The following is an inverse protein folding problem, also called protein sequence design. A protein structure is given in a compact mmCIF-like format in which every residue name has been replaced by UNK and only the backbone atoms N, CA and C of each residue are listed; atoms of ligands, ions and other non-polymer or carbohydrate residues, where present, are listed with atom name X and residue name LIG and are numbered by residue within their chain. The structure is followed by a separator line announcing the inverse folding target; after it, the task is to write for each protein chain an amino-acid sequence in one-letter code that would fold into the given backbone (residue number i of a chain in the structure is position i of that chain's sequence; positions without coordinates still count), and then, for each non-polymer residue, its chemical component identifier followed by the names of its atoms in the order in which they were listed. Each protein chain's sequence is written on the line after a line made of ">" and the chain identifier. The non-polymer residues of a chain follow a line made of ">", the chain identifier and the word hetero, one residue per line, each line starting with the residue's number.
data_IF_578524509460
#
_entry.id   IF_578524509460
#
_cell.length_a   1.000
_cell.length_b   1.000
_cell.length_c   1.000
_cell.angle_alpha   90.00
_cell.angle_beta   90.00
_cell.angle_gamma   90.00
#
_symmetry.space_group_name_H-M   'P 1'
#
loop_
_entity.id
_entity.type
_entity.pdbx_description
1 polymer ?
#
# COMPACT_ATOMS: atom_id res chain seq x y z
N UNK A 1 -6.49 12.28 22.74
CA UNK A 1 -5.55 11.02 21.71
C UNK A 1 -6.35 12.01 20.35
N UNK A 2 -5.22 12.74 20.09
CA UNK A 2 -5.57 13.14 17.93
C UNK A 2 -6.51 12.15 17.51
N UNK A 3 -7.40 12.34 17.30
CA UNK A 3 -8.21 11.66 15.90
C UNK A 3 -7.70 10.85 14.96
N UNK A 4 -7.81 9.49 15.27
CA UNK A 4 -7.32 8.69 14.42
C UNK A 4 -8.14 8.42 13.30
N UNK A 5 -8.56 10.20 12.35
CA UNK A 5 -9.50 10.23 11.08
C UNK A 5 -8.60 9.79 9.91
N UNK A 6 -9.48 9.20 9.39
CA UNK A 6 -8.71 8.93 7.66
C UNK A 6 -9.90 9.52 6.82
N UNK A 7 -9.32 9.40 5.51
CA UNK A 7 -10.01 9.62 4.06
C UNK A 7 -9.16 8.30 3.00
N UNK A 8 -10.13 7.60 2.52
CA UNK A 8 -9.76 6.47 1.87
C UNK A 8 -10.03 7.31 0.11
N UNK A 9 -9.24 6.99 -0.40
CA UNK A 9 -9.44 7.31 -2.30
C UNK A 9 -8.64 6.55 -2.68
N UNK A 10 -10.16 5.58 -3.81
CA UNK A 10 -10.01 4.96 -4.99
C UNK A 10 -9.78 3.92 -4.54
N UNK A 11 -11.28 3.46 -3.23
CA UNK A 11 -11.28 2.47 -2.21
C UNK A 11 -11.47 1.22 -2.64
N UNK A 12 -11.65 0.83 -3.92
CA UNK A 12 -12.47 -0.62 -4.51
C UNK A 12 -13.27 -1.01 -3.69
N UNK A 13 -13.56 -2.05 -3.37
CA UNK A 13 -14.43 -3.01 -2.25
C UNK A 13 -14.32 -2.36 -0.53
N UNK A 14 -13.31 -1.53 -0.23
CA UNK A 14 -13.01 -1.30 0.91
C UNK A 14 -11.63 -2.20 1.56
N UNK A 15 -10.83 -3.08 0.76
CA UNK A 15 -9.62 -3.71 1.57
C UNK A 15 -8.90 -3.28 2.64
N UNK A 16 -8.08 -1.62 2.15
CA UNK A 16 -7.38 -1.12 2.58
C UNK A 16 -7.84 -0.51 3.55
N UNK A 17 -9.23 0.29 3.41
CA UNK A 17 -10.29 0.66 4.64
C UNK A 17 -10.36 -0.08 5.60
N UNK A 18 -10.80 -1.33 5.21
CA UNK A 18 -11.11 -2.20 6.50
C UNK A 18 -10.00 -2.86 7.35
N UNK A 19 -8.50 -2.84 6.86
CA UNK A 19 -7.46 -3.15 7.62
C UNK A 19 -7.41 -1.62 8.19
N UNK A 20 -7.24 -0.86 7.62
CA UNK A 20 -7.31 0.42 8.61
C UNK A 20 -8.27 0.67 10.16
N UNK A 21 -9.32 0.36 9.30
CA UNK A 21 -10.56 0.51 10.33
C UNK A 21 -9.81 -0.76 11.58
N UNK A 22 -9.71 -1.43 11.09
CA UNK A 22 -9.33 -2.99 12.27
C UNK A 22 -7.73 -2.12 13.36
N UNK A 23 -7.40 -1.03 12.47
CA UNK A 23 -5.69 -0.69 13.10
C UNK A 23 -5.98 0.88 14.25
N UNK A 24 -7.68 0.73 13.95
CA UNK A 24 -8.41 1.55 15.02
C UNK A 24 -8.55 3.31 14.17
N UNK A 25 -8.89 3.09 12.90
CA UNK A 25 -9.09 4.08 12.09
C UNK A 25 -10.25 4.89 11.79
N UNK A 26 -10.75 6.11 11.78
CA UNK A 26 -11.75 5.92 11.57
C UNK A 26 -12.43 6.59 10.76
N UNK A 27 -12.67 6.48 9.45
CA UNK A 27 -12.92 6.98 8.38
C UNK A 27 -13.98 7.76 8.11
N UNK A 28 -13.53 8.89 7.40
CA UNK A 28 -14.55 10.14 7.58
C UNK A 28 -15.54 9.67 5.82
N UNK A 29 -14.72 9.45 5.13
CA UNK A 29 -14.94 9.52 3.82
C UNK A 29 -14.30 8.34 3.02
N UNK A 30 -14.69 7.80 2.19
CA UNK A 30 -14.22 6.70 1.47
C UNK A 30 -15.13 6.83 -0.17
N UNK A 31 -14.35 7.37 -1.06
CA UNK A 31 -14.37 7.88 -2.67
C UNK A 31 -13.62 6.82 -3.79
N UNK A 32 -14.81 6.28 -4.20
CA UNK A 32 -14.84 4.91 -4.94
C UNK A 32 -15.79 5.86 -6.72
N UNK A 33 -15.69 5.37 -8.12
CA UNK A 33 -15.86 6.31 -8.91
C UNK A 33 -16.78 4.18 -9.93
N UNK A 34 -16.21 3.22 -9.15
CA UNK A 34 -16.81 1.87 -9.63
C UNK A 34 -18.41 1.91 -8.77
N UNK A 35 -19.44 1.50 -9.70
CA UNK A 35 -20.86 1.60 -9.08
C UNK A 35 -21.33 0.46 -8.22
N UNK A 36 -20.24 -0.90 -8.49
CA UNK A 36 -20.24 -2.15 -8.32
C UNK A 36 -19.30 -2.06 -6.81
N UNK A 37 -18.49 -1.63 -6.64
CA UNK A 37 -17.44 -1.17 -5.60
C UNK A 37 -18.34 -0.50 -3.92
N UNK A 38 -19.01 0.35 -4.89
CA UNK A 38 -19.72 1.48 -3.77
C UNK A 38 -21.14 0.45 -3.42
N UNK A 39 -21.67 -0.50 -4.04
CA UNK A 39 -22.63 -1.07 -3.61
C UNK A 39 -22.97 -2.32 -2.48
N UNK A 40 -21.62 -2.55 -3.04
CA UNK A 40 -20.62 -3.98 -2.08
C UNK A 40 -20.53 -3.53 -0.93
N UNK A 41 -20.14 -2.42 -0.48
CA UNK A 41 -19.77 -1.56 0.78
C UNK A 41 -21.15 -1.35 1.25
N UNK A 42 -21.86 0.02 0.54
CA UNK A 42 -23.46 -0.19 1.19
C UNK A 42 -23.84 -0.75 1.59
N UNK A 43 -24.11 -2.21 1.02
CA UNK A 43 -24.79 -3.32 1.09
C UNK A 43 -24.54 -4.01 2.63
N UNK A 44 -23.23 -4.32 2.57
CA UNK A 44 -22.35 -4.61 4.36
C UNK A 44 -22.57 -3.42 5.27
N UNK A 45 -22.74 -1.83 5.06
CA UNK A 45 -23.09 -1.08 5.89
C UNK A 45 -24.59 -1.58 6.17
N UNK A 46 -25.73 -1.59 5.05
CA UNK A 46 -27.14 -2.04 5.32
C UNK A 46 -27.65 -3.31 6.22
N UNK A 47 -26.31 -4.48 5.83
CA UNK A 47 -26.68 -5.44 6.61
C UNK A 47 -26.42 -5.56 8.44
N UNK A 48 -25.70 -4.12 8.63
CA UNK A 48 -24.87 -3.93 9.82
C UNK A 48 -23.73 -4.59 10.61
N UNK A 49 -22.93 -4.53 9.34
CA UNK A 49 -21.63 -5.29 9.38
C UNK A 49 -20.74 -4.04 10.53
N UNK A 50 -20.23 -4.43 11.89
CA UNK A 50 -20.00 -4.23 12.84
C UNK A 50 -18.67 -2.81 12.51
N UNK A 51 -17.79 -3.27 11.71
CA UNK A 51 -16.39 -2.37 10.67
C UNK A 51 -16.88 -2.12 10.06
N UNK A 52 -18.21 -2.13 9.09
CA UNK A 52 -18.05 -0.84 8.42
C UNK A 52 -19.05 -0.01 8.35
N UNK A 53 -20.10 -0.07 9.62
CA UNK A 53 -21.36 0.44 9.69
C UNK A 53 -21.20 2.06 9.50
N UNK A 54 -20.06 2.59 10.01
CA UNK A 54 -19.96 4.32 9.86
C UNK A 54 -19.38 4.59 8.66
N UNK A 55 -18.85 3.77 7.91
CA UNK A 55 -18.17 4.69 6.62
C UNK A 55 -19.21 5.38 6.18
N UNK A 56 -19.04 6.34 5.40
CA UNK A 56 -19.48 7.08 4.55
C UNK A 56 -18.73 6.94 3.02
N UNK A 57 -19.71 5.98 1.67
CA UNK A 57 -19.13 5.70 0.80
C UNK A 57 -19.86 6.98 0.09
N UNK A 58 -18.39 7.88 -0.90
CA UNK A 58 -19.09 8.93 -2.34
C UNK A 58 -18.60 8.30 -3.49
N UNK A 59 -19.62 7.87 -4.17
CA UNK A 59 -19.65 7.07 -5.68
C UNK A 59 -19.20 8.42 -6.11
N UNK A 60 -18.17 9.12 -6.75
CA UNK A 60 -17.59 9.88 -7.31
C UNK A 60 -16.05 9.69 -8.05
N UNK A 61 -15.82 10.42 -9.07
CA UNK A 61 -14.38 11.24 -9.74
C UNK A 61 -13.77 11.75 -8.34
N UNK A 62 -12.23 11.57 -8.30
CA UNK A 62 -12.19 12.32 -7.01
C UNK A 62 -11.34 13.69 -7.97
N UNK A 63 -11.35 13.57 -9.06
CA UNK A 63 -11.00 14.77 -9.79
C UNK A 63 -12.06 16.25 -9.51
N UNK A 64 -13.25 15.24 -9.48
CA UNK A 64 -14.04 16.71 -9.17
C UNK A 64 -14.28 16.85 -7.81
N UNK A 65 -13.46 16.37 -6.45
CA UNK A 65 -14.20 16.59 -5.04
C UNK A 65 -12.59 17.53 -4.74
N UNK A 66 -13.55 18.87 -3.94
CA UNK A 66 -12.70 19.43 -3.10
C UNK A 66 -12.40 18.91 -1.81
N UNK A 67 -11.61 19.27 -1.13
CA UNK A 67 -11.07 18.96 0.57
C UNK A 67 -10.76 19.77 1.71
N UNK A 68 -11.46 21.03 0.90
CA UNK A 68 -11.22 21.92 2.08
C UNK A 68 -11.85 22.08 3.54
N UNK A 69 -13.20 21.16 3.29
CA UNK A 69 -13.61 20.42 4.55
C UNK A 69 -12.62 19.94 5.60
N UNK A 70 -11.67 18.89 5.22
CA UNK A 70 -10.65 18.33 5.85
C UNK A 70 -9.46 18.60 5.81
N UNK A 71 -9.12 19.82 6.05
CA UNK A 71 -7.80 20.69 6.02
C UNK A 71 -7.29 20.44 7.65
N UNK A 72 -6.69 19.93 7.81
CA UNK A 72 -6.02 19.88 9.33
C UNK A 72 -6.96 19.22 10.33
N UNK A 73 -8.03 18.07 9.18
CA UNK A 73 -9.03 17.29 10.37
C UNK A 73 -8.41 15.74 10.31
N UNK A 74 -7.57 15.57 9.14
CA UNK A 74 -7.45 14.01 9.16
C UNK A 74 -5.86 13.92 9.17
N UNK A 75 -6.13 12.39 10.18
CA UNK A 75 -4.40 12.06 10.62
C UNK A 75 -3.80 11.12 9.24
N UNK A 76 -4.76 10.60 8.58
CA UNK A 76 -4.89 9.47 7.15
C UNK A 76 -5.44 10.03 6.12
N UNK A 77 -4.54 9.53 4.86
CA UNK A 77 -5.13 9.67 3.47
C UNK A 77 -4.56 8.44 3.15
N UNK A 78 -5.59 7.29 2.88
CA UNK A 78 -4.90 6.07 1.97
C UNK A 78 -5.58 5.97 0.32
N UNK A 79 -5.04 4.99 0.22
CA UNK A 79 -5.65 4.22 -1.13
C UNK A 79 -4.47 3.86 -2.43
N UNK A 80 -6.13 3.34 -3.08
CA UNK A 80 -5.20 2.55 -4.34
C UNK A 80 -4.92 3.34 -5.80
N UNK A 81 -4.16 4.18 -6.06
CA UNK A 81 -4.55 5.17 -7.36
C UNK A 81 -4.39 4.19 -8.32
N UNK A 82 -5.61 4.20 -9.28
CA UNK A 82 -5.42 3.45 -10.80
C UNK A 82 -4.07 3.68 -11.24
N UNK A 83 -3.34 2.90 -11.86
CA UNK A 83 -1.34 3.20 -12.64
C UNK A 83 -2.03 1.81 -13.54
N UNK A 84 -2.83 2.14 -14.37
CA UNK A 84 -3.13 1.31 -15.43
C UNK A 84 -1.75 0.88 -16.59
N UNK A 85 -1.30 2.09 -16.84
CA UNK A 85 0.17 2.07 -17.80
C UNK A 85 1.40 1.12 -17.19
N UNK A 86 1.22 0.87 -16.52
CA UNK A 86 1.44 -0.08 -15.21
C UNK A 86 1.51 -1.29 -15.19
N UNK A 87 0.17 -1.99 -15.91
CA UNK A 87 -0.37 -3.80 -16.03
C UNK A 87 0.50 -4.20 -17.26
N UNK A 88 0.00 -5.76 -16.97
CA UNK A 88 1.03 -6.54 -18.02
C UNK A 88 0.68 -5.95 -19.37
N UNK A 89 -0.54 -5.63 -19.24
CA UNK A 89 -1.10 -5.35 -20.84
C UNK A 89 -1.20 -3.79 -21.52
N UNK A 90 -0.38 -2.84 -20.71
CA UNK A 90 -0.26 -1.05 -20.90
C UNK A 90 0.40 -1.40 -22.02
N UNK A 91 0.58 -1.09 -22.95
CA UNK A 91 1.95 -0.19 -23.75
C UNK A 91 2.67 1.21 -23.60
N UNK A 92 3.17 1.14 -22.29
CA UNK A 92 4.38 2.01 -21.68
C UNK A 92 4.31 3.47 -21.57
N UNK A 93 3.43 4.12 -22.21
CA UNK A 93 2.95 5.63 -22.08
C UNK A 93 2.56 6.32 -21.22
N UNK A 94 3.02 6.14 -19.77
CA UNK A 94 2.68 6.07 -18.06
C UNK A 94 2.14 7.46 -18.15
N UNK A 95 2.63 8.21 -18.53
CA UNK A 95 2.26 9.54 -17.85
C UNK A 95 1.77 10.62 -19.13
N UNK A 96 1.14 10.19 -19.89
CA UNK A 96 -0.21 10.84 -20.79
C UNK A 96 -1.42 9.81 -20.47
N UNK A 97 -1.47 8.88 -19.64
CA UNK A 97 -2.71 7.90 -19.73
C UNK A 97 -3.55 9.03 -18.79
N UNK A 98 -4.72 9.11 -18.95
CA UNK A 98 -6.23 9.53 -18.04
C UNK A 98 -6.27 8.70 -16.86
N UNK A 99 -5.57 7.54 -17.48
CA UNK A 99 -5.76 6.31 -16.25
C UNK A 99 -4.41 6.36 -14.95
N UNK A 100 -3.67 7.63 -15.08
CA UNK A 100 -3.04 7.85 -13.94
C UNK A 100 -3.53 8.41 -13.46
N UNK A 101 -3.75 7.92 -12.00
CA UNK A 101 -4.44 8.67 -10.71
C UNK A 101 -3.22 8.97 -9.90
N UNK A 102 -1.99 8.88 -9.97
CA UNK A 102 -1.12 9.74 -8.73
C UNK A 102 -0.73 11.17 -8.59
N UNK A 103 -1.49 11.58 -9.48
CA UNK A 103 -1.52 13.34 -10.03
C UNK A 103 -2.83 13.39 -9.00
N UNK A 104 -3.57 12.80 -8.55
CA UNK A 104 -4.88 12.82 -7.82
C UNK A 104 -4.72 12.60 -6.29
N UNK A 105 -3.79 11.76 -5.90
CA UNK A 105 -3.72 11.44 -4.94
C UNK A 105 -2.39 12.27 -4.04
N UNK A 106 -1.82 12.98 -5.23
CA UNK A 106 -0.78 14.04 -4.79
C UNK A 106 -1.35 15.28 -4.36
N UNK A 107 -2.17 15.63 -5.38
CA UNK A 107 -3.29 16.72 -4.78
C UNK A 107 -3.85 16.18 -3.51
N UNK A 108 -4.81 15.24 -3.70
CA UNK A 108 -5.12 15.32 -1.98
C UNK A 108 -3.98 15.34 -0.74
N UNK A 109 -2.97 14.75 -0.51
CA UNK A 109 -2.20 15.26 0.26
C UNK A 109 -2.07 16.63 0.35
N UNK A 110 -1.61 17.24 -0.55
CA UNK A 110 -1.41 18.69 -0.86
C UNK A 110 -2.63 19.86 -0.17
N UNK A 111 -4.06 19.22 -0.73
CA UNK A 111 -5.13 20.45 -0.05
C UNK A 111 -5.03 19.60 1.08
N UNK A 112 -5.51 18.41 1.64
CA UNK A 112 -5.56 18.20 3.23
C UNK A 112 -4.36 18.25 4.25
N UNK A 113 -3.23 17.99 3.98
CA UNK A 113 -1.95 18.04 5.07
C UNK A 113 -2.22 17.22 5.45
N UNK A 114 -2.35 15.90 5.58
CA UNK A 114 -2.73 14.73 6.36
C UNK A 114 -1.45 14.44 6.91
N UNK A 115 -1.09 13.88 8.46
CA UNK A 115 0.07 13.64 9.10
C UNK A 115 0.77 12.28 8.39
N UNK A 116 0.21 11.22 7.63
CA UNK A 116 0.57 10.62 7.18
C UNK A 116 -0.15 9.69 5.70
N UNK A 117 0.20 9.26 5.05
CA UNK A 117 -0.66 8.88 3.97
C UNK A 117 0.15 7.25 3.48
N UNK A 118 -0.81 6.11 3.03
CA UNK A 118 -0.45 4.96 2.25
C UNK A 118 -1.02 4.97 1.30
N UNK A 119 -0.03 4.51 0.68
CA UNK A 119 -0.80 4.08 -0.96
C UNK A 119 -0.12 2.86 -1.79
N UNK A 120 -1.33 1.81 -2.08
CA UNK A 120 -1.13 0.40 -2.38
C UNK A 120 -1.01 0.61 -3.84
N UNK A 121 0.09 -0.25 -4.53
CA UNK A 121 -0.25 -0.18 -6.03
C UNK A 121 0.45 -1.58 -6.44
N UNK A 122 0.08 -2.15 -7.39
CA UNK A 122 0.84 -3.40 -8.37
C UNK A 122 2.30 -3.59 -8.22
N UNK A 123 2.61 -5.11 -7.83
CA UNK A 123 4.40 -4.90 -8.10
C UNK A 123 5.01 -4.34 -9.61
N UNK A 124 3.86 -4.18 -10.69
CA UNK A 124 4.51 -3.66 -12.12
C UNK A 124 5.14 -2.18 -11.90
N UNK A 125 4.49 -1.53 -10.64
CA UNK A 125 5.23 -0.53 -10.48
C UNK A 125 6.68 -0.19 -10.44
N UNK A 126 7.53 -1.18 -10.06
CA UNK A 126 8.86 -1.37 -9.60
C UNK A 126 9.50 -2.25 -11.29
N UNK A 127 9.45 -2.20 -11.84
CA UNK A 127 9.73 -2.69 -13.36
C UNK A 127 10.75 -1.15 -13.70
N UNK A 128 12.08 -1.97 -14.07
CA UNK A 128 12.96 -1.21 -14.56
C UNK A 128 12.70 0.09 -15.61
N UNK A 129 12.10 0.01 -16.64
CA UNK A 129 11.19 0.48 -17.13
C UNK A 129 10.58 2.08 -16.86
N UNK A 130 9.97 1.34 -15.45
CA UNK A 130 8.75 2.98 -14.85
C UNK A 130 10.03 3.12 -13.99
N UNK A 131 10.85 3.30 -13.69
CA UNK A 131 11.85 3.67 -12.33
C UNK A 131 11.79 4.85 -12.14
N UNK A 132 12.11 5.50 -13.34
CA UNK A 132 12.37 6.96 -13.36
C UNK A 132 10.79 7.99 -13.28
N UNK A 133 9.55 7.16 -13.75
CA UNK A 133 8.84 7.72 -13.13
C UNK A 133 8.35 7.32 -11.83
N UNK A 134 8.34 5.99 -11.19
CA UNK A 134 8.64 5.84 -10.10
C UNK A 134 8.93 7.02 -9.16
N UNK A 135 10.29 7.22 -9.07
CA UNK A 135 11.15 8.15 -8.50
C UNK A 135 10.29 9.63 -8.76
N UNK A 136 9.94 9.98 -9.86
CA UNK A 136 9.42 10.89 -9.44
C UNK A 136 7.90 10.87 -8.61
N UNK A 137 6.92 10.23 -9.12
CA UNK A 137 5.45 9.65 -7.96
C UNK A 137 6.35 10.40 -6.49
N UNK A 138 7.67 9.38 -6.14
CA UNK A 138 7.93 9.54 -4.49
C UNK A 138 8.50 11.14 -4.56
N UNK A 139 8.79 11.95 -5.34
CA UNK A 139 9.42 13.32 -5.32
C UNK A 139 8.58 14.14 -5.07
N UNK A 140 7.47 13.81 -5.89
CA UNK A 140 6.08 14.35 -5.90
C UNK A 140 4.77 14.09 -4.49
N UNK A 141 5.08 13.07 -3.77
CA UNK A 141 4.46 12.93 -2.58
C UNK A 141 5.62 13.75 -1.64
N UNK A 142 6.89 13.48 -1.77
CA UNK A 142 7.83 14.72 -0.96
C UNK A 142 7.51 15.58 -1.12
N UNK A 143 7.02 16.36 -1.94
CA UNK A 143 7.39 17.59 -1.69
C UNK A 143 5.82 18.11 -2.64
N UNK A 144 4.90 17.75 -1.60
CA UNK A 144 3.00 18.12 -2.57
C UNK A 144 2.50 19.31 -2.82
N UNK A 145 3.48 20.28 -2.09
CA UNK A 145 3.41 22.25 -2.87
C UNK A 145 3.78 22.45 -3.63
N UNK A 146 5.15 21.45 -4.37
CA UNK A 146 5.50 22.17 -5.48
C UNK A 146 5.03 21.18 -6.97
N UNK A 147 3.82 22.32 -7.68
CA UNK A 147 2.62 21.96 -8.56
C UNK A 147 3.45 21.68 -9.74
N UNK A 148 2.94 20.97 -10.80
CA UNK A 148 3.98 21.03 -12.24
C UNK A 148 3.08 21.91 -12.89
N UNK A 149 3.01 22.35 -13.69
CA UNK A 149 2.95 23.87 -14.42
C UNK A 149 2.44 23.40 -15.56
N UNK A 150 1.32 23.59 -16.38
CA UNK A 150 0.59 22.91 -17.41
C UNK A 150 1.94 22.64 -18.72
N UNK A 151 1.93 23.75 -18.78
CA UNK A 151 3.41 23.40 -20.40
C UNK A 151 4.52 22.67 -19.60
N UNK A 152 4.59 22.17 -18.28
CA UNK A 152 6.13 21.60 -17.75
C UNK A 152 5.55 20.46 -18.06
N UNK A 153 6.66 19.82 -18.86
CA UNK A 153 6.80 17.81 -19.24
C UNK A 153 6.75 17.36 -16.98
N UNK A 154 6.78 16.38 -17.50
CA UNK A 154 7.17 15.28 -15.84
C UNK A 154 8.07 15.51 -15.82
N UNK A 155 9.21 15.30 -16.77
CA UNK A 155 10.52 15.79 -16.72
C UNK A 155 11.24 17.16 -15.99
N UNK A 156 10.52 17.64 -16.59
CA UNK A 156 11.26 19.61 -16.38
C UNK A 156 10.60 19.65 -14.74
N UNK A 157 9.31 19.27 -14.63
CA UNK A 157 8.98 19.44 -13.07
C UNK A 157 9.93 18.11 -12.23
N UNK A 158 10.22 16.99 -12.83
CA UNK A 158 10.99 16.14 -11.92
C UNK A 158 12.37 16.87 -11.56
N UNK A 159 12.98 17.40 -12.06
CA UNK A 159 14.39 18.59 -12.48
C UNK A 159 13.97 19.28 -11.34
N UNK A 160 12.91 19.98 -11.13
CA UNK A 160 12.78 21.30 -9.69
C UNK A 160 12.42 20.31 -9.16
N UNK A 161 11.98 19.25 -8.56
CA UNK A 161 11.60 18.56 -7.35
C UNK A 161 13.39 18.38 -6.87
N UNK A 162 14.15 17.80 -7.91
CA UNK A 162 15.40 17.53 -7.48
C UNK A 162 16.05 18.92 -6.86
N UNK A 163 16.02 19.72 -7.80
CA UNK A 163 16.51 21.12 -6.80
C UNK A 163 15.89 21.82 -6.21
N UNK A 164 14.74 21.47 -5.78
CA UNK A 164 14.44 21.86 -4.26
C UNK A 164 14.95 20.91 -3.48
N UNK A 165 15.30 19.56 -3.08
CA UNK A 165 15.68 19.01 -2.03
C UNK A 165 16.77 19.71 -1.68
N UNK A 166 17.88 20.19 -2.56
CA UNK A 166 19.37 20.96 -2.42
C UNK A 166 18.62 22.03 -1.56
N UNK A 167 17.56 23.00 -1.80
CA UNK A 167 17.55 24.42 -1.44
C UNK A 167 16.59 24.79 -0.28
N UNK A 168 15.98 23.28 0.46
CA UNK A 168 14.60 23.53 1.26
C UNK A 168 14.90 25.02 2.24
N UNK A 169 13.82 25.97 2.19
CA UNK A 169 13.39 26.78 2.65
C UNK A 169 11.43 26.76 3.41
N UNK A 170 11.65 25.43 4.31
CA UNK A 170 10.30 24.81 4.09
C UNK A 170 9.23 26.03 4.30
N UNK A 171 8.19 26.66 3.97
CA UNK A 171 6.98 27.55 4.05
C UNK A 171 5.81 26.50 3.88
N UNK A 172 6.15 24.84 3.86
CA UNK A 172 4.61 23.99 3.38
C UNK A 172 5.08 22.86 3.59
N UNK A 173 4.61 22.11 4.38
CA UNK A 173 4.95 20.71 4.66
C UNK A 173 5.78 19.62 3.93
N UNK A 174 6.74 19.48 4.02
CA UNK A 174 7.32 18.04 3.68
C UNK A 174 7.02 16.83 4.15
N UNK A 175 7.06 15.81 3.56
CA UNK A 175 6.81 14.22 4.00
C UNK A 175 8.23 13.56 3.99
N UNK A 176 8.59 12.58 4.67
CA UNK A 176 9.44 11.66 4.39
C UNK A 176 8.44 10.36 3.55
N UNK A 177 9.28 9.87 2.58
CA UNK A 177 8.14 8.88 2.17
C UNK A 177 9.57 7.53 1.90
N UNK A 178 8.83 6.46 2.03
CA UNK A 178 9.37 4.91 1.80
C UNK A 178 8.83 4.37 1.16
N UNK A 179 9.36 2.96 0.65
CA UNK A 179 8.19 2.23 0.04
C UNK A 179 8.90 0.48 0.13
N UNK A 180 8.04 -0.33 0.26
CA UNK A 180 8.72 -1.71 0.44
C UNK A 180 7.78 -2.14 -0.54
N UNK A 181 8.42 -3.44 -1.08
CA UNK A 181 7.18 -4.77 -1.67
C UNK A 181 7.26 -5.76 -0.57
N UNK A 182 5.70 -5.92 -0.67
CA UNK A 182 5.26 -6.68 0.38
C UNK A 182 4.86 -8.09 -0.03
N UNK A 183 5.14 -9.21 0.55
CA UNK A 183 3.66 -9.92 -0.07
C UNK A 183 2.91 -10.33 1.38
N UNK A 184 1.58 -10.12 0.98
CA UNK A 184 0.63 -10.47 2.39
C UNK A 184 1.06 -11.83 2.98
N UNK A 185 1.56 -13.09 2.18
CA UNK A 185 1.84 -14.26 3.01
C UNK A 185 3.00 -14.13 3.78
N UNK A 186 3.96 -13.53 4.02
CA UNK A 186 4.71 -13.04 4.77
C UNK A 186 4.01 -12.39 6.07
N UNK A 187 2.95 -11.63 5.84
CA UNK A 187 2.17 -11.41 7.27
C UNK A 187 0.75 -12.17 7.88
N UNK A 188 0.83 -13.25 7.18
CA UNK A 188 -0.18 -14.17 7.80
C UNK A 188 -1.26 -14.19 7.04
N UNK A 189 -1.33 -13.76 5.89
CA UNK A 189 -2.67 -13.98 5.13
C UNK A 189 -2.31 -15.08 3.78
N UNK A 190 -3.46 -16.23 4.39
CA UNK A 190 -3.69 -17.41 3.30
C UNK A 190 -3.33 -16.90 1.79
N UNK A 191 -2.68 -15.97 1.01
CA UNK A 191 -2.28 -15.77 -0.38
C UNK A 191 -1.24 -15.21 -0.22
N UNK A 192 -0.19 -15.74 -1.54
CA UNK A 192 0.41 -15.16 -1.79
C UNK A 192 0.00 -14.12 -2.73
N UNK A 193 0.11 -12.45 -2.39
CA UNK A 193 -0.05 -11.33 -3.32
C UNK A 193 1.23 -10.07 -2.77
N UNK A 194 1.96 -10.20 -3.54
CA UNK A 194 2.71 -9.01 -4.11
C UNK A 194 2.13 -7.36 -4.18
N UNK A 195 2.61 -6.39 -3.22
CA UNK A 195 1.57 -5.20 -4.06
C UNK A 195 3.45 -4.58 -3.01
N UNK A 196 3.44 -2.95 -3.61
CA UNK A 196 3.73 -1.74 -3.09
C UNK A 196 2.76 -1.09 -2.44
N UNK A 197 4.14 -0.67 -1.04
CA UNK A 197 2.86 0.14 -0.61
C UNK A 197 3.66 1.35 -0.30
N UNK A 198 3.58 2.78 -0.69
CA UNK A 198 4.02 3.91 -0.36
C UNK A 198 3.58 4.49 0.79
N UNK A 199 4.16 5.22 1.97
CA UNK A 199 4.20 5.26 3.14
C UNK A 199 4.76 6.57 3.40
N UNK A 200 4.04 8.09 3.31
CA UNK A 200 4.92 9.08 3.74
C UNK A 200 3.92 9.75 5.44
N UNK A 201 4.71 10.48 5.76
CA UNK A 201 4.63 11.13 7.04
C UNK A 201 5.46 12.51 7.06
N UNK A 202 4.73 13.37 7.33
CA UNK A 202 5.02 14.73 8.00
C UNK A 202 6.05 14.57 8.54
N UNK A 203 7.63 15.69 7.73
CA UNK A 203 8.25 15.91 8.24
C UNK A 203 8.58 16.49 9.83
N UNK A 204 7.59 17.37 10.29
CA UNK A 204 7.62 17.91 11.27
C UNK A 204 7.01 17.40 12.58
N UNK A 205 6.72 16.18 12.37
CA UNK A 205 6.39 15.11 13.26
C UNK A 205 6.99 14.56 14.13
N UNK A 206 8.77 14.49 13.72
CA UNK A 206 9.98 13.56 13.42
C UNK A 206 9.73 12.40 14.39
N UNK A 207 8.53 11.54 13.49
CA UNK A 207 8.84 10.14 13.57
C UNK A 207 9.63 9.47 12.83
N UNK A 208 10.36 8.28 13.80
CA UNK A 208 11.10 7.30 13.33
C UNK A 208 10.50 6.35 12.88
N UNK A 209 9.94 6.32 11.59
CA UNK A 209 9.06 4.88 11.25
C UNK A 209 9.51 3.94 10.41
N UNK A 210 9.57 2.55 10.75
CA UNK A 210 10.03 1.85 9.66
C UNK A 210 9.13 0.93 9.15
N UNK A 211 9.03 0.28 7.86
CA UNK A 211 8.29 -1.16 7.72
C UNK A 211 8.34 -2.43 8.71
N UNK A 212 7.24 -2.76 8.93
CA UNK A 212 7.37 -3.99 10.11
C UNK A 212 7.78 -5.19 9.32
N UNK A 213 9.13 -5.99 10.15
CA UNK A 213 9.38 -7.58 9.54
C UNK A 213 8.34 -8.42 9.20
N UNK A 214 8.83 -8.88 8.16
CA UNK A 214 7.69 -10.56 8.22
C UNK A 214 7.77 -10.62 9.27
N UNK A 215 6.42 -11.42 9.69
CA UNK A 215 5.99 -12.60 10.86
C UNK A 215 5.91 -13.77 10.65
N UNK A 216 6.18 -14.12 9.19
CA UNK A 216 5.86 -15.62 8.47
C UNK A 216 6.88 -15.43 7.33
N UNK A 217 7.10 -16.76 6.62
CA UNK A 217 7.87 -17.17 6.02
C UNK A 217 7.36 -18.61 5.52
N UNK A 218 7.95 -18.72 3.59
CA UNK A 218 7.85 -19.86 3.07
C UNK A 218 8.94 -21.25 3.54
N UNK A 219 9.82 -20.51 3.99
CA UNK A 219 11.07 -21.35 4.15
C UNK A 219 10.53 -22.11 5.66
N UNK A 220 10.06 -21.62 6.30
CA UNK A 220 9.30 -22.28 7.82
C UNK A 220 8.07 -23.11 7.23
N UNK A 221 7.30 -22.80 6.59
CA UNK A 221 6.45 -23.83 5.94
C UNK A 221 6.94 -25.07 5.50
N UNK A 222 7.70 -24.93 4.68
CA UNK A 222 8.37 -26.02 3.62
C UNK A 222 9.36 -26.86 4.75
N UNK A 223 9.77 -26.34 6.12
CA UNK A 223 10.67 -26.78 7.08
C UNK A 223 9.27 -27.91 7.58
N UNK A 224 8.45 -26.87 8.30
CA UNK A 224 7.23 -27.58 9.27
C UNK A 224 6.30 -28.61 8.25
N UNK A 225 6.58 -28.87 7.43
CA UNK A 225 5.86 -29.69 6.08
C UNK A 225 6.96 -31.48 5.92
N UNK A 226 8.45 -30.31 5.76
CA UNK A 226 8.80 -31.83 5.19
C UNK A 226 10.09 -31.81 5.75
N UNK A 227 10.87 -31.27 6.66
CA UNK A 227 11.54 -31.59 7.78
C UNK A 227 10.99 -32.05 9.37
N UNK A 228 10.45 -30.90 10.28
CA UNK A 228 9.55 -31.13 10.92
C UNK A 228 8.35 -32.69 10.59
N UNK A 229 8.27 -32.17 10.25
CA UNK A 229 6.59 -33.25 9.93
C UNK A 229 5.65 -32.05 11.02
N UNK A 230 5.72 -31.36 11.72
CA UNK A 230 4.72 -30.28 12.16
C UNK A 230 3.79 -29.66 12.24
N UNK A 231 4.06 -29.31 10.66
CA UNK A 231 2.64 -29.07 9.85
C UNK A 231 1.53 -30.31 9.91
N UNK A 232 1.91 -31.94 9.63
CA UNK A 232 1.05 -32.33 9.27
C UNK A 232 0.06 -32.89 10.76
N UNK A 233 1.17 -33.05 11.67
CA UNK A 233 0.42 -32.94 13.12
C UNK A 233 -1.00 -31.99 13.63
N UNK A 234 0.02 -30.59 13.21
CA UNK A 234 -0.68 -29.47 13.77
C UNK A 234 -2.36 -29.88 12.75
N UNK A 235 -2.41 -29.98 12.08
CA UNK A 235 -3.53 -30.02 10.87
C UNK A 235 -4.25 -31.66 10.67
N UNK A 236 -3.75 -32.18 11.58
CA UNK A 236 -4.50 -33.97 12.16
C UNK A 236 -4.39 -34.43 10.64
N UNK A 237 -3.35 -34.65 9.58
CA UNK A 237 -3.54 -34.91 8.40
C UNK A 237 -2.05 -36.16 8.17
N UNK A 238 -2.08 -37.68 7.69
CA UNK A 238 -1.19 -37.95 7.42
C UNK A 238 -0.06 -37.17 6.55
N UNK A 239 0.93 -37.74 6.83
CA UNK A 239 2.23 -36.64 6.36
C UNK A 239 2.56 -37.69 4.96
N UNK A 240 2.54 -36.92 3.52
CA UNK A 240 2.56 -37.52 2.20
C UNK A 240 3.98 -38.43 2.12
N UNK A 241 3.94 -39.72 1.46
CA UNK A 241 5.44 -40.29 1.31
C UNK A 241 6.53 -39.50 0.32
N UNK A 242 5.45 -38.68 -0.54
CA UNK A 242 6.43 -38.73 -1.56
C UNK A 242 6.43 -37.05 -1.14
N UNK A 243 8.06 -36.46 -1.06
CA UNK A 243 8.35 -35.23 -0.90
C UNK A 243 8.53 -34.47 -2.22
N UNK A 244 8.04 -33.56 -2.71
CA UNK A 244 7.57 -32.61 -4.12
C UNK A 244 8.97 -32.31 -3.91
N UNK A 245 9.66 -31.80 -3.39
CA UNK A 245 10.63 -30.86 -3.04
C UNK A 245 12.36 -32.05 -3.36
N UNK A 246 13.05 -31.43 -3.65
CA UNK A 246 14.72 -32.08 -4.21
C UNK A 246 15.46 -31.82 -2.84
N UNK A 247 16.31 -32.98 -2.59
CA UNK A 247 16.86 -32.56 -1.01
C UNK A 247 17.54 -31.81 -0.92
N UNK A 248 18.60 -31.48 -2.05
CA UNK A 248 19.47 -30.02 -1.80
C UNK A 248 18.36 -28.96 -1.59
N UNK A 249 17.52 -28.76 -2.18
CA UNK A 249 16.44 -27.75 -1.83
C UNK A 249 16.18 -27.64 -0.22
N UNK A 250 15.44 -28.77 0.44
CA UNK A 250 15.20 -29.55 1.55
C UNK A 250 16.21 -29.13 2.37
N UNK A 251 17.80 -28.95 1.96
CA UNK A 251 19.06 -28.89 2.85
C UNK A 251 18.95 -27.46 3.02
N UNK A 252 19.00 -26.57 1.83
CA UNK A 252 18.99 -25.11 1.61
C UNK A 252 18.08 -24.48 2.65
N UNK A 253 16.67 -25.12 2.45
CA UNK A 253 15.42 -24.49 3.75
C UNK A 253 15.95 -24.77 5.19
N UNK A 254 16.42 -25.84 5.61
CA UNK A 254 16.85 -26.29 7.12
C UNK A 254 17.93 -25.39 7.35
N UNK A 255 18.76 -25.55 6.72
CA UNK A 255 19.81 -24.35 6.76
C UNK A 255 19.72 -22.91 7.03
N UNK A 256 18.79 -22.16 6.57
CA UNK A 256 18.27 -21.11 6.23
C UNK A 256 17.52 -20.82 7.74
N UNK A 257 16.24 -21.67 8.32
CA UNK A 257 15.70 -21.65 9.20
C UNK A 257 16.44 -21.69 10.83
N UNK A 258 17.40 -23.00 10.67
CA UNK A 258 17.97 -23.22 11.88
C UNK A 258 18.44 -21.90 12.06
N UNK A 259 19.65 -21.23 10.95
CA UNK A 259 20.28 -20.10 11.30
C UNK A 259 19.57 -18.74 11.80
N UNK A 260 18.94 -18.85 10.86
CA UNK A 260 17.33 -17.75 11.58
C UNK A 260 16.73 -17.79 13.22
N UNK A 261 17.28 -18.55 13.89
CA UNK A 261 16.43 -19.33 15.49
C UNK A 261 14.61 -19.36 15.18
N UNK A 262 14.13 -19.87 14.06
CA UNK A 262 12.92 -19.92 13.95
C UNK A 262 12.09 -18.96 14.31
N UNK A 263 12.07 -17.40 14.01
CA UNK A 263 11.98 -16.90 14.50
C UNK A 263 10.29 -16.47 13.41
N UNK A 264 10.27 -17.09 12.18
CA UNK A 264 9.50 -16.31 11.80
C UNK A 264 8.17 -18.14 11.56
N UNK A 265 6.85 -17.49 11.38
CA UNK A 265 6.10 -18.29 11.57
C UNK A 265 6.26 -18.80 10.04
N UNK A 266 4.99 -20.46 9.73
CA UNK A 266 4.89 -20.85 8.87
C UNK A 266 3.87 -20.53 7.98
N UNK A 267 4.23 -20.13 6.97
CA UNK A 267 2.68 -19.54 5.95
C UNK A 267 1.70 -20.24 6.21
N UNK A 268 0.65 -19.05 6.36
CA UNK A 268 -1.13 -19.92 6.25
C UNK A 268 -1.11 -20.34 5.19
N UNK A 269 -1.62 -21.85 4.99
CA UNK A 269 -2.18 -22.47 3.55
C UNK A 269 -3.47 -22.77 4.37
N UNK A 270 -4.54 -22.36 3.05
CA UNK A 270 -6.24 -22.89 3.05
C UNK A 270 -6.36 -24.59 2.80
#
# INVERSE_FOLDING_TARGET
>A
MQSTSSIELFCGAGGLALGLQQAGFSHKALYELNKDCCTNIKANIEQGCPLVRDWQVFQNDVRNNTYDEYVGKISMISGGPPCQPFSIEGKGQAHNDARDMFPEAVRAVREIIPDVFIFENVRGLLRESFKEYFDYILMQLKFPSITKQPEQTWQEHAQQLKKHCFTSNNAMPEYNVSYKLVNSADYGVPQVRYRVLIVGWRQDLNIDWQFPEPTHSKESLLYSKWISGSYWTKHNLPKPKDVPISEKALKKVKTLVESKGHNLLPWITT
#
